data_IF_628236350667
#
_entry.id   IF_628236350667
#
_cell.length_a   1.000
_cell.length_b   1.000
_cell.length_c   1.000
_cell.angle_alpha   90.00
_cell.angle_beta   90.00
_cell.angle_gamma   90.00
#
_symmetry.space_group_name_H-M   'P 1'
#
loop_
_entity.id
_entity.type
_entity.pdbx_description
1 polymer ?
#
# COMPACT_ATOMS: atom_id res chain seq x y z
N UNK A 1 14.43 -21.35 12.04
CA UNK A 1 13.18 -20.61 11.39
C UNK A 1 12.41 -20.34 12.51
N UNK A 2 11.89 -19.44 12.96
CA UNK A 2 10.82 -19.20 13.96
C UNK A 2 9.97 -19.67 13.59
N UNK A 3 9.12 -20.56 14.18
CA UNK A 3 7.77 -20.96 13.76
C UNK A 3 6.98 -19.92 13.78
N UNK A 4 6.19 -19.44 12.41
CA UNK A 4 5.85 -18.94 12.18
C UNK A 4 4.26 -19.20 12.50
N UNK A 5 3.30 -19.00 13.95
CA UNK A 5 2.19 -19.75 14.02
C UNK A 5 1.18 -19.09 12.80
N UNK A 6 0.93 -20.12 12.66
CA UNK A 6 -0.41 -20.20 11.68
C UNK A 6 -1.67 -20.41 12.43
N UNK A 7 -1.53 -19.12 12.56
CA UNK A 7 -3.01 -18.42 13.30
C UNK A 7 -3.43 -17.57 12.16
N UNK A 8 -4.83 -17.09 12.09
CA UNK A 8 -5.70 -16.15 11.67
C UNK A 8 -5.03 -14.90 12.32
N UNK A 9 -4.96 -13.98 11.22
CA UNK A 9 -4.64 -12.63 11.93
C UNK A 9 -5.76 -11.78 11.22
N UNK A 10 -6.72 -10.77 12.38
CA UNK A 10 -7.87 -10.05 12.20
C UNK A 10 -7.53 -8.85 12.16
N UNK A 11 -7.42 -8.08 10.91
CA UNK A 11 -7.12 -6.91 9.85
C UNK A 11 -7.65 -5.62 11.39
N UNK A 12 -8.48 -5.84 11.86
CA UNK A 12 -9.17 -5.10 12.66
C UNK A 12 -7.82 -4.46 14.18
N UNK A 13 -7.70 -5.80 14.54
CA UNK A 13 -6.70 -5.90 15.75
C UNK A 13 -5.01 -5.37 14.92
N UNK A 14 -4.80 -5.89 13.89
CA UNK A 14 -3.72 -5.56 13.22
C UNK A 14 -3.51 -4.44 12.62
N UNK A 15 -4.65 -3.46 12.21
CA UNK A 15 -4.63 -2.26 12.01
C UNK A 15 -4.73 -1.54 13.51
N UNK A 16 -5.34 -1.72 14.81
CA UNK A 16 -5.67 -0.89 15.70
C UNK A 16 -4.23 -0.83 16.66
N UNK A 17 -2.92 -1.96 16.09
CA UNK A 17 -1.78 -2.00 17.11
C UNK A 17 -0.46 -0.87 16.46
N UNK A 18 -0.85 -0.15 15.55
CA UNK A 18 0.08 0.72 14.71
C UNK A 18 -0.64 2.04 14.38
N UNK A 19 -0.23 3.41 14.89
CA UNK A 19 -0.64 4.70 14.64
C UNK A 19 -0.10 5.24 13.37
N UNK A 20 1.62 4.80 12.92
CA UNK A 20 2.10 5.21 11.97
C UNK A 20 1.05 5.37 10.02
N UNK A 21 1.02 6.35 9.46
CA UNK A 21 0.86 6.61 8.59
C UNK A 21 1.53 6.27 7.43
N UNK A 22 1.51 5.63 6.16
CA UNK A 22 1.80 5.10 5.07
C UNK A 22 3.28 4.59 5.62
N UNK A 23 2.98 3.79 6.07
CA UNK A 23 3.71 2.82 6.89
C UNK A 23 3.42 1.29 7.30
N UNK A 24 3.63 0.94 6.11
CA UNK A 24 2.95 -0.57 5.90
C UNK A 24 3.34 -2.11 7.17
N UNK A 25 2.48 -2.59 7.63
CA UNK A 25 2.66 -3.58 8.57
C UNK A 25 2.57 -4.68 7.50
N UNK A 26 3.63 -5.87 7.31
CA UNK A 26 3.31 -7.27 6.77
C UNK A 26 2.12 -8.14 7.96
N UNK A 27 1.05 -8.57 7.64
CA UNK A 27 0.02 -9.29 8.29
C UNK A 27 0.75 -10.61 7.68
N UNK A 28 0.62 -11.05 6.53
CA UNK A 28 1.03 -12.84 6.06
C UNK A 28 1.68 -12.85 5.11
N UNK A 29 2.46 -13.86 4.37
CA UNK A 29 2.94 -13.99 2.93
C UNK A 29 2.27 -15.09 2.30
N UNK A 30 1.92 -14.93 1.24
CA UNK A 30 1.81 -16.01 0.25
C UNK A 30 2.72 -16.38 -0.58
N UNK A 31 3.24 -17.74 -0.60
CA UNK A 31 4.16 -17.79 -1.16
C UNK A 31 5.84 -16.90 -1.48
N UNK A 32 5.82 -15.78 -2.23
CA UNK A 32 7.03 -14.98 -2.46
C UNK A 32 5.91 -13.56 -2.34
N UNK A 33 5.02 -13.27 -1.81
CA UNK A 33 4.27 -11.80 -1.64
C UNK A 33 4.00 -11.71 -0.21
N UNK A 34 4.11 -10.32 -0.45
CA UNK A 34 3.54 -10.11 1.72
C UNK A 34 2.26 -9.49 1.18
N UNK A 35 1.33 -9.61 2.12
CA UNK A 35 0.15 -9.10 2.19
C UNK A 35 0.45 -7.66 3.73
N UNK A 36 0.13 -6.66 2.70
CA UNK A 36 0.75 -5.58 4.10
C UNK A 36 -0.71 -5.00 4.42
N UNK A 37 -0.63 -4.32 5.62
CA UNK A 37 -1.80 -3.94 5.75
C UNK A 37 -0.99 -1.48 5.99
N UNK A 38 -1.80 -0.77 5.98
CA UNK A 38 -1.31 0.13 6.30
C UNK A 38 -2.63 1.13 6.51
N UNK A 39 -2.73 2.17 7.40
CA UNK A 39 -3.21 3.63 7.94
C UNK A 39 -2.77 4.73 6.63
N UNK A 40 -3.62 5.13 5.82
CA UNK A 40 -3.01 6.21 5.24
C UNK A 40 -3.69 7.75 5.15
N UNK A 41 -3.39 8.82 5.12
CA UNK A 41 -4.21 9.72 5.28
C UNK A 41 -3.13 11.41 4.53
N UNK A 42 -3.93 12.28 3.86
CA UNK A 42 -3.41 12.94 2.68
C UNK A 42 -3.11 12.28 1.77
N UNK A 43 -1.70 13.32 1.00
CA UNK A 43 -1.01 12.69 -0.09
C UNK A 43 0.21 11.41 0.10
N UNK A 44 0.37 10.56 -0.93
CA UNK A 44 1.80 9.80 -0.78
C UNK A 44 2.35 11.06 -1.60
N UNK A 45 3.64 9.97 -2.09
CA UNK A 45 4.57 10.23 -3.11
C UNK A 45 4.31 9.85 -4.62
N UNK A 46 4.33 10.56 -6.06
CA UNK A 46 4.39 9.73 -7.24
C UNK A 46 5.49 8.78 -7.13
N UNK A 47 5.22 7.79 -7.67
CA UNK A 47 5.90 6.63 -8.15
C UNK A 47 5.64 5.80 -8.82
N UNK A 48 6.53 4.79 -8.99
CA UNK A 48 6.31 3.43 -10.19
C UNK A 48 7.04 2.58 -9.76
N UNK A 49 6.69 1.18 -10.59
CA UNK A 49 7.13 -0.13 -9.84
C UNK A 49 7.18 -0.74 -11.24
N UNK A 50 8.58 -0.87 -11.59
CA UNK A 50 9.09 -1.10 -12.93
C UNK A 50 8.41 -2.30 -13.42
N UNK A 51 8.80 -3.65 -12.29
CA UNK A 51 9.04 -4.95 -12.61
C UNK A 51 7.30 -5.29 -11.83
N UNK A 52 6.85 -5.16 -11.03
CA UNK A 52 5.38 -5.50 -10.25
C UNK A 52 4.05 -4.50 -10.53
N UNK A 53 3.31 -5.76 -10.45
CA UNK A 53 2.19 -4.98 -10.34
C UNK A 53 1.29 -4.84 -8.88
N UNK A 54 0.92 -3.72 -8.39
CA UNK A 54 0.57 -3.52 -6.97
C UNK A 54 -1.04 -3.43 -7.03
N UNK A 55 -1.45 -4.44 -6.06
CA UNK A 55 -2.76 -4.59 -5.28
C UNK A 55 -2.85 -3.81 -4.43
N UNK A 56 -4.73 -3.13 -4.23
CA UNK A 56 -4.93 -2.42 -3.37
C UNK A 56 -6.06 -3.07 -3.21
N UNK A 57 -6.63 -3.02 -1.76
CA UNK A 57 -7.71 -3.26 -1.28
C UNK A 57 -8.18 -2.04 -0.31
N UNK A 58 -9.41 -1.46 -0.40
CA UNK A 58 -9.77 -0.25 0.49
C UNK A 58 -10.69 -1.30 1.88
N UNK A 59 -9.99 -1.14 3.05
CA UNK A 59 -10.86 -2.22 4.06
C UNK A 59 -11.50 -0.89 4.95
N UNK A 60 -11.42 0.35 5.16
CA UNK A 60 -12.28 1.20 5.47
C UNK A 60 -11.89 2.36 4.93
N UNK A 61 -12.56 3.54 4.90
CA UNK A 61 -12.63 4.56 4.76
C UNK A 61 -12.81 5.05 2.84
N UNK A 62 -12.13 5.61 1.85
CA UNK A 62 -11.74 5.92 0.76
C UNK A 62 -10.44 6.30 0.16
N UNK A 63 -9.70 5.81 -1.10
CA UNK A 63 -8.65 6.09 -1.43
C UNK A 63 -8.99 6.35 -2.45
N UNK A 64 -8.22 7.20 -3.12
CA UNK A 64 -7.79 7.96 -4.67
C UNK A 64 -6.71 7.09 -5.24
N UNK A 65 -6.38 7.54 -6.50
CA UNK A 65 -5.08 7.26 -7.24
C UNK A 65 -5.02 7.81 -8.28
N UNK A 66 -4.05 8.49 -8.30
CA UNK A 66 -3.92 9.11 -9.61
C UNK A 66 -3.26 8.26 -9.90
N UNK A 67 -3.39 8.19 -11.86
CA UNK A 67 -2.12 7.61 -12.62
C UNK A 67 -1.74 8.52 -13.46
N UNK A 68 -0.63 8.08 -14.18
CA UNK A 68 -0.37 9.28 -15.46
C UNK A 68 0.01 7.80 -16.35
N UNK A 69 -0.81 8.04 -17.60
CA UNK A 69 -1.16 7.08 -18.32
C UNK A 69 -0.72 7.59 -20.16
N UNK A 70 -0.28 7.16 -20.60
CA UNK A 70 0.02 7.21 -22.73
C UNK A 70 -0.97 8.61 -22.83
N UNK A 71 -2.88 8.20 -22.29
CA UNK A 71 -3.66 9.23 -23.02
C UNK A 71 -3.75 10.62 -22.04
N UNK A 72 -3.14 10.73 -20.49
CA UNK A 72 -3.20 11.41 -19.27
C UNK A 72 -2.94 11.13 -18.47
N UNK A 73 -3.14 11.99 -17.53
CA UNK A 73 -3.59 11.72 -16.29
C UNK A 73 -5.32 11.69 -15.70
N UNK A 74 -5.46 10.57 -14.85
CA UNK A 74 -6.72 10.40 -14.15
C UNK A 74 -6.68 10.22 -12.75
N UNK A 75 -8.06 10.05 -12.39
CA UNK A 75 -8.01 9.55 -10.78
C UNK A 75 -8.82 8.46 -10.97
N UNK A 76 -8.45 7.50 -10.05
CA UNK A 76 -9.37 6.19 -9.93
C UNK A 76 -9.76 5.98 -8.17
N UNK A 77 -11.27 6.20 -7.99
CA UNK A 77 -11.41 6.27 -6.82
C UNK A 77 -11.95 4.92 -6.18
N UNK A 78 -11.43 4.44 -5.23
CA UNK A 78 -11.67 3.37 -4.40
C UNK A 78 -12.88 3.97 -3.06
N UNK A 79 -13.68 3.59 -3.23
CA UNK A 79 -14.63 3.66 -1.85
C UNK A 79 -14.38 2.17 -0.95
N UNK A 80 -14.52 2.19 0.41
CA UNK A 80 -14.69 0.87 0.79
C UNK A 80 -14.89 -0.53 0.25
N UNK A 81 -13.97 -1.24 0.54
CA UNK A 81 -14.73 -3.09 -0.19
C UNK A 81 -14.21 -2.27 -1.25
N UNK A 82 -13.75 -1.65 -2.21
CA UNK A 82 -13.15 -1.74 -3.35
C UNK A 82 -11.58 -2.33 -3.42
N UNK A 83 -11.45 -2.73 -4.97
CA UNK A 83 -9.87 -3.62 -4.93
C UNK A 83 -10.04 -2.86 -6.38
N UNK A 84 -8.44 -2.46 -6.71
CA UNK A 84 -7.83 -1.95 -7.92
C UNK A 84 -6.25 -2.63 -7.56
N UNK A 85 -5.93 -2.44 -9.32
CA UNK A 85 -4.55 -2.95 -9.49
C UNK A 85 -3.54 -1.51 -10.68
N UNK A 86 -2.79 -1.71 -9.98
CA UNK A 86 -1.91 -0.19 -10.95
C UNK A 86 -0.98 -1.38 -11.43
N UNK A 87 -1.19 -1.22 -12.68
CA UNK A 87 0.16 -2.12 -13.34
C UNK A 87 1.46 -1.68 -13.31
N UNK A 88 1.96 -2.64 -13.10
CA UNK A 88 3.78 -2.26 -13.47
C UNK A 88 4.28 -1.30 -14.69
N UNK A 89 4.81 -0.61 -14.39
CA UNK A 89 5.85 0.50 -15.10
C UNK A 89 4.36 2.08 -15.22
N UNK A 90 3.56 1.65 -14.24
CA UNK A 90 2.26 2.95 -14.11
C UNK A 90 2.98 3.96 -12.92
N UNK A 91 3.34 5.50 -13.25
CA UNK A 91 2.93 6.13 -12.50
C UNK A 91 2.05 6.26 -11.79
N UNK A 92 2.18 6.49 -10.82
CA UNK A 92 1.02 6.29 -9.41
C UNK A 92 0.88 7.31 -8.20
N UNK A 93 -0.22 8.17 -8.10
CA UNK A 93 -0.08 8.78 -6.54
C UNK A 93 -1.19 8.35 -5.75
N UNK A 94 -1.21 7.82 -4.49
CA UNK A 94 -2.12 7.19 -4.11
C UNK A 94 -2.64 8.18 -3.09
N UNK A 95 -4.13 9.10 -2.57
CA UNK A 95 -3.95 10.04 -1.50
C UNK A 95 -5.43 9.79 -0.90
N UNK A 96 -5.56 9.80 0.61
CA UNK A 96 -6.48 9.82 1.03
C UNK A 96 -7.09 11.68 1.79
N UNK A 97 -7.61 12.14 1.73
CA UNK A 97 -7.92 13.49 2.57
C UNK A 97 -8.67 12.78 3.84
N UNK A 98 -9.39 12.33 3.86
CA UNK A 98 -10.09 11.91 5.25
C UNK A 98 -9.70 10.80 5.49
N UNK A 99 -8.41 10.24 5.01
CA UNK A 99 -8.24 8.80 6.15
C UNK A 99 -8.42 7.56 5.25
N UNK A 100 -8.03 6.57 5.45
CA UNK A 100 -8.22 5.29 4.98
C UNK A 100 -7.34 3.99 5.55
N UNK A 101 -7.86 2.99 5.43
CA UNK A 101 -7.36 1.75 5.99
C UNK A 101 -7.07 0.68 4.95
N UNK A 102 -6.08 0.49 4.31
CA UNK A 102 -5.81 -0.45 3.17
C UNK A 102 -5.14 -1.70 3.00
N UNK A 103 -5.56 -2.64 2.28
CA UNK A 103 -4.81 -3.75 2.28
C UNK A 103 -3.73 -3.70 0.90
N UNK A 104 -2.54 -4.09 1.02
CA UNK A 104 -2.03 -4.13 -0.34
C UNK A 104 -1.32 -5.55 -0.29
N UNK A 105 -1.34 -6.20 -1.43
CA UNK A 105 -0.16 -7.49 -1.84
C UNK A 105 0.65 -7.12 -2.96
N UNK A 106 1.70 -7.55 -2.88
CA UNK A 106 3.26 -7.33 -3.45
C UNK A 106 3.98 -7.88 -3.14
N UNK A 107 5.25 -8.54 -4.26
CA UNK A 107 6.49 -9.61 -4.17
C UNK A 107 7.55 -8.62 -2.99
N UNK A 108 7.46 -9.98 -1.89
CA UNK A 108 8.52 -9.40 -0.55
C UNK A 108 9.52 -8.30 -0.99
N UNK A 109 9.79 -7.48 -0.64
CA UNK A 109 10.95 -6.61 -0.78
C UNK A 109 10.70 -5.20 -1.26
N UNK A 110 9.32 -5.19 -2.18
CA UNK A 110 8.80 -4.08 -3.11
C UNK A 110 8.95 -2.92 -2.25
N UNK A 111 9.94 -2.01 -2.45
CA UNK A 111 10.10 -0.78 -1.68
C UNK A 111 8.97 0.04 -2.05
N UNK A 112 7.79 0.47 -0.81
CA UNK A 112 6.88 1.49 -0.75
C UNK A 112 6.34 2.67 -1.32
N UNK A 113 7.74 3.10 -2.31
CA UNK A 113 8.05 4.42 -2.80
C UNK A 113 8.46 4.10 -4.19
N UNK A 114 8.16 2.76 -4.37
CA UNK A 114 8.86 2.31 -6.12
C UNK A 114 9.64 2.43 -6.18
N UNK A 115 10.52 2.15 -8.00
CA UNK A 115 11.72 1.78 -8.28
C UNK A 115 12.56 3.23 -8.57
N UNK A 116 11.47 4.03 -9.02
CA UNK A 116 11.54 5.97 -9.34
C UNK A 116 10.03 6.15 -8.33
N UNK A 117 10.35 7.43 -7.89
CA UNK A 117 9.92 8.60 -7.02
C UNK A 117 10.40 9.92 -7.37
N UNK A 118 9.08 10.39 -7.18
CA UNK A 118 9.19 12.14 -6.61
C UNK A 118 10.06 12.27 -5.27
N UNK A 119 10.37 13.48 -4.74
CA UNK A 119 11.06 13.67 -3.37
C UNK A 119 10.17 12.89 -2.07
N UNK A 120 10.76 12.23 -1.22
CA UNK A 120 9.59 11.60 -0.12
C UNK A 120 9.87 12.37 0.54
N UNK A 121 8.46 12.93 0.84
CA UNK A 121 8.33 14.04 2.05
C UNK A 121 8.29 13.32 3.62
N UNK A 122 8.69 13.76 4.63
CA UNK A 122 8.82 13.47 5.74
C UNK A 122 7.79 12.76 6.38
N UNK A 123 6.74 12.56 5.92
CA UNK A 123 5.65 11.96 6.63
C UNK A 123 5.32 10.54 5.75
N UNK A 124 6.29 9.99 4.76
CA UNK A 124 6.25 9.18 3.91
C UNK A 124 6.62 8.05 4.82
N UNK A 125 6.64 6.72 4.64
CA UNK A 125 8.13 6.01 5.57
C UNK A 125 8.26 5.12 3.86
N UNK A 126 9.67 5.79 3.67
CA UNK A 126 10.07 4.46 2.69
C UNK A 126 10.75 3.27 3.03
N UNK A 127 10.49 2.41 2.71
CA UNK A 127 10.56 1.08 3.15
C UNK A 127 10.03 -0.19 2.38
N UNK A 128 10.18 -1.63 2.85
CA UNK A 128 9.90 -2.51 2.31
C UNK A 128 8.73 -3.05 2.70
N UNK A 129 8.28 -2.81 3.78
CA UNK A 129 7.22 -3.03 4.70
C UNK A 129 8.24 -3.59 6.05
N UNK A 130 7.00 -3.19 7.28
CA UNK A 130 7.87 -3.48 8.52
C UNK A 130 6.97 -4.97 8.78
N UNK A 131 7.65 -5.78 10.00
CA UNK A 131 7.20 -6.85 10.92
C UNK A 131 5.54 -5.85 11.28
N UNK A 132 4.71 -7.11 11.32
CA UNK A 132 3.69 -6.98 12.64
C UNK A 132 4.31 -6.98 14.03
N UNK A 133 4.29 -6.13 14.97
CA UNK A 133 4.78 -6.27 15.90
C UNK A 133 3.79 -7.24 17.21
#
# INVERSE_FOLDING_TARGET
MATRENTPIALDEALASFDALWSPRIVTRVNDYDVRVAKVEGDHVWHVHDDTDEFFLVVDGELTIALREPAGERDVVLPRGSVFTVLRGTWHKPRSPKGASILLLEPTGTPTVGDHHDDVPDHVDATTGHALA
#
